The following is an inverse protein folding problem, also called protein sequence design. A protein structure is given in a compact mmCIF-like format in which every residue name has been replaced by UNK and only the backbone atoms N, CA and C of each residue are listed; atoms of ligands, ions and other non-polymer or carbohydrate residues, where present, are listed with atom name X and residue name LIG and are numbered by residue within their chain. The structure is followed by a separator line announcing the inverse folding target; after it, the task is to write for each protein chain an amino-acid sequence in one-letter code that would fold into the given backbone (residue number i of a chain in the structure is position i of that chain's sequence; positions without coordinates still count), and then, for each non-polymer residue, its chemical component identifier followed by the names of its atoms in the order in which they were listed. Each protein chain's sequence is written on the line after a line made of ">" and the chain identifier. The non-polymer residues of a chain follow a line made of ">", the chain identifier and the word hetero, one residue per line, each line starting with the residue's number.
data_IF_422467785928
#
_entry.id   IF_422467785928
#
_cell.length_a   1.000
_cell.length_b   1.000
_cell.length_c   1.000
_cell.angle_alpha   90.00
_cell.angle_beta   90.00
_cell.angle_gamma   90.00
#
_symmetry.space_group_name_H-M   'P 1'
#
loop_
_entity.id
_entity.type
_entity.pdbx_description
1 polymer ?
#
# COMPACT_ATOMS: atom_id res chain seq x y z
N UNK A 1 7.08 26.43 -23.15
CA UNK A 1 7.11 26.45 -21.56
C UNK A 1 8.20 26.02 -21.64
N UNK A 2 9.20 27.21 -20.95
CA UNK A 2 10.51 26.90 -21.10
C UNK A 2 11.04 25.60 -19.71
N UNK A 3 11.60 24.88 -19.79
CA UNK A 3 12.19 23.98 -19.14
C UNK A 3 12.74 24.42 -18.13
N UNK A 4 12.40 25.50 -16.87
CA UNK A 4 13.20 25.38 -15.80
C UNK A 4 13.81 24.62 -15.21
N UNK A 5 15.59 24.88 -15.58
CA UNK A 5 16.61 23.75 -15.14
C UNK A 5 16.46 23.76 -13.43
N UNK A 6 16.31 21.91 -12.85
CA UNK A 6 15.77 21.95 -12.20
C UNK A 6 16.99 21.88 -11.49
N UNK A 7 17.46 22.67 -10.22
CA UNK A 7 18.60 22.67 -9.57
C UNK A 7 18.51 21.56 -8.85
N UNK A 8 20.11 20.94 -8.64
CA UNK A 8 20.33 19.40 -7.96
C UNK A 8 19.90 19.94 -6.10
N UNK A 9 19.33 19.23 -5.73
CA UNK A 9 18.43 18.70 -4.49
C UNK A 9 19.10 18.07 -3.71
N UNK A 10 19.73 18.46 -2.44
CA UNK A 10 19.72 17.73 -1.33
C UNK A 10 18.68 17.26 0.02
N UNK A 11 18.28 15.76 -0.66
CA UNK A 11 17.45 15.41 -0.11
C UNK A 11 17.21 14.31 1.16
N UNK A 12 16.95 14.24 2.29
CA UNK A 12 16.86 13.81 2.94
C UNK A 12 16.03 12.71 3.64
N UNK A 13 15.61 11.11 3.09
CA UNK A 13 14.42 10.65 4.15
C UNK A 13 14.64 10.02 5.26
N UNK A 14 13.50 10.51 5.91
CA UNK A 14 13.59 9.33 7.51
C UNK A 14 12.49 8.77 7.53
N UNK A 15 12.97 7.33 7.50
CA UNK A 15 11.89 6.08 8.05
C UNK A 15 12.07 5.26 8.96
N UNK A 16 11.24 4.69 9.79
CA UNK A 16 11.63 3.85 10.88
C UNK A 16 11.99 2.80 11.01
N UNK A 17 11.02 2.44 9.77
CA UNK A 17 12.27 0.60 9.61
C UNK A 17 12.29 0.26 8.19
N UNK A 18 13.52 0.02 7.37
CA UNK A 18 13.51 0.22 6.26
C UNK A 18 13.62 -1.86 5.81
N UNK A 19 12.57 -2.31 6.14
CA UNK A 19 12.47 -3.96 5.64
C UNK A 19 11.47 -4.01 4.61
N UNK A 20 10.64 -4.99 4.61
CA UNK A 20 9.84 -5.42 2.98
C UNK A 20 8.42 -5.15 3.54
N UNK A 21 7.77 -4.37 2.84
CA UNK A 21 6.21 -3.73 3.45
C UNK A 21 5.53 -2.73 2.04
N UNK A 22 4.35 -2.20 2.15
CA UNK A 22 3.70 -1.44 1.42
C UNK A 22 4.61 0.34 1.55
N UNK A 23 4.64 0.63 2.48
CA UNK A 23 5.21 1.87 3.13
C UNK A 23 7.18 1.55 2.52
N UNK A 24 7.57 0.68 2.86
CA UNK A 24 9.07 0.72 2.26
C UNK A 24 9.24 0.70 0.89
N UNK A 25 8.33 -0.33 -0.02
CA UNK A 25 8.34 0.40 -1.09
C UNK A 25 8.11 1.83 -1.95
N UNK A 26 7.26 2.27 -1.20
CA UNK A 26 6.63 3.80 -1.58
C UNK A 26 8.09 4.87 -0.83
N UNK A 27 8.86 4.51 -0.20
CA UNK A 27 10.22 5.26 0.21
C UNK A 27 11.40 4.73 -0.51
N UNK A 28 11.26 3.67 -0.62
CA UNK A 28 12.17 2.97 -1.77
C UNK A 28 12.37 3.43 -3.31
N UNK A 29 10.98 3.42 -3.78
CA UNK A 29 10.69 4.37 -4.66
C UNK A 29 10.45 5.89 -5.30
N UNK A 30 10.14 5.78 -4.12
CA UNK A 30 10.76 8.01 -3.87
C UNK A 30 11.89 8.23 -3.98
N UNK A 31 13.03 7.25 -3.19
CA UNK A 31 14.81 7.58 -3.24
C UNK A 31 15.12 6.94 -4.54
N UNK A 32 14.87 6.15 -5.30
CA UNK A 32 15.61 5.81 -7.20
C UNK A 32 15.09 6.77 -7.87
N UNK A 33 13.59 7.19 -7.79
CA UNK A 33 13.00 8.32 -8.79
C UNK A 33 13.70 9.83 -8.67
N UNK A 34 13.89 10.07 -7.15
CA UNK A 34 14.37 11.42 -6.86
C UNK A 34 16.07 11.21 -7.09
N UNK A 35 16.39 10.53 -7.31
CA UNK A 35 18.13 10.41 -7.71
C UNK A 35 18.31 9.90 -9.19
N UNK A 36 17.24 9.15 -9.42
CA UNK A 36 17.30 9.32 -11.45
C UNK A 36 16.81 10.72 -12.02
N UNK A 37 16.27 11.61 -11.29
CA UNK A 37 16.37 13.21 -11.48
C UNK A 37 17.42 13.76 -11.03
N UNK A 38 18.73 13.08 -10.62
CA UNK A 38 19.19 13.98 -10.35
C UNK A 38 20.01 14.47 -9.09
N UNK A 39 18.97 14.46 -8.23
CA UNK A 39 19.09 15.18 -6.56
C UNK A 39 19.99 14.04 -5.94
N UNK A 40 20.06 14.43 -4.86
CA UNK A 40 20.79 14.11 -3.91
C UNK A 40 20.47 13.26 -2.79
N UNK A 41 20.30 11.85 -2.58
CA UNK A 41 19.20 11.11 -2.00
C UNK A 41 19.51 10.58 -0.67
N UNK A 42 19.47 11.01 0.51
CA UNK A 42 20.37 9.91 1.75
C UNK A 42 18.90 9.16 2.81
N UNK A 43 18.70 7.97 2.59
CA UNK A 43 17.99 7.26 3.73
C UNK A 43 18.42 7.47 4.97
N UNK A 44 17.68 7.90 5.79
CA UNK A 44 17.82 7.89 7.43
C UNK A 44 16.91 6.76 8.12
N UNK A 45 17.18 5.55 8.76
CA UNK A 45 16.49 4.81 9.26
C UNK A 45 17.46 4.86 10.59
N UNK A 46 16.31 3.24 11.46
CA UNK A 46 16.25 3.04 12.78
C UNK A 46 16.60 2.05 12.74
N UNK A 47 16.13 1.20 11.73
CA UNK A 47 16.60 -0.49 11.62
C UNK A 47 16.49 -0.59 10.05
N UNK A 48 17.57 -1.49 9.67
CA UNK A 48 17.67 -2.31 7.74
C UNK A 48 18.43 -3.14 8.33
N UNK A 49 17.86 -4.42 7.99
CA UNK A 49 17.94 -5.55 7.48
C UNK A 49 18.52 -5.77 6.17
N UNK A 50 19.80 -6.01 5.83
CA UNK A 50 20.22 -6.13 4.54
C UNK A 50 19.95 -7.65 3.86
N UNK A 51 19.53 -8.42 5.14
CA UNK A 51 19.26 -10.30 4.60
C UNK A 51 17.77 -10.11 4.19
N UNK A 52 16.57 -9.12 4.44
CA UNK A 52 15.28 -8.87 4.26
C UNK A 52 15.52 -7.58 4.58
N UNK A 53 15.77 -7.24 2.67
CA UNK A 53 15.03 -5.59 2.56
C UNK A 53 15.08 -5.50 0.52
N UNK A 54 14.51 -4.46 0.23
CA UNK A 54 14.46 -3.89 -0.75
C UNK A 54 16.13 -3.84 -1.19
N UNK A 55 16.52 -4.51 -2.98
CA UNK A 55 17.68 -4.40 -3.87
C UNK A 55 18.56 -3.16 -3.77
N UNK A 56 17.62 -2.40 -4.33
CA UNK A 56 17.76 -0.67 -4.50
C UNK A 56 18.71 0.06 -2.84
N UNK A 57 18.34 -0.65 -1.75
CA UNK A 57 18.79 -0.13 -0.90
C UNK A 57 19.87 -0.52 -0.45
N UNK A 58 20.11 -1.86 -1.01
CA UNK A 58 22.06 -2.36 -1.13
C UNK A 58 22.64 -2.29 -2.40
N UNK A 59 21.97 -1.73 -3.49
CA UNK A 59 22.52 -1.23 -4.59
C UNK A 59 23.80 -0.28 -4.95
N UNK A 60 23.61 0.42 -3.75
CA UNK A 60 24.37 2.07 -3.89
C UNK A 60 23.94 2.85 -4.73
N UNK A 61 23.03 2.97 -4.96
CA UNK A 61 22.28 4.20 -5.72
C UNK A 61 21.89 5.26 -5.20
N UNK A 62 21.44 5.16 -3.42
CA UNK A 62 22.14 6.42 -2.82
C UNK A 62 22.37 5.93 -1.33
N UNK A 63 22.91 6.44 -0.39
CA UNK A 63 23.42 5.76 0.89
C UNK A 63 22.00 5.47 2.12
N UNK A 64 22.27 4.92 2.68
CA UNK A 64 21.35 4.58 3.65
C UNK A 64 21.71 4.64 4.90
N UNK A 65 21.81 4.68 5.89
CA UNK A 65 22.48 5.02 7.28
C UNK A 65 21.20 4.63 8.43
N UNK A 66 21.87 4.03 9.71
CA UNK A 66 21.18 3.58 10.66
C UNK A 66 21.47 3.78 11.64
N UNK A 67 20.62 4.81 12.50
CA UNK A 67 21.09 5.25 14.11
C UNK A 67 19.89 4.77 15.05
N UNK A 68 20.27 4.38 15.95
CA UNK A 68 19.55 3.69 17.20
C UNK A 68 18.65 2.46 17.24
N UNK A 69 19.67 1.63 16.22
CA UNK A 69 19.08 -0.09 15.93
C UNK A 69 19.27 -0.64 17.75
N UNK A 70 19.98 0.09 18.29
CA UNK A 70 20.07 -0.88 20.03
C UNK A 70 18.83 -0.33 20.77
N UNK A 71 18.10 0.50 20.35
CA UNK A 71 17.00 0.81 21.08
C UNK A 71 15.75 -0.34 20.88
N UNK A 72 15.23 -0.66 21.57
CA UNK A 72 14.06 -1.93 21.25
C UNK A 72 13.04 -1.45 20.63
N UNK A 73 11.70 -1.87 19.87
CA UNK A 73 11.49 -2.25 19.07
C UNK A 73 9.95 -2.07 20.19
N UNK A 74 10.10 -2.81 21.46
CA UNK A 74 8.82 -2.78 22.18
C UNK A 74 9.36 -3.16 23.73
N UNK A 75 8.41 -2.61 24.58
CA UNK A 75 8.82 -3.44 26.00
C UNK A 75 7.54 -4.25 26.51
N UNK A 76 7.91 -5.55 27.04
CA UNK A 76 7.20 -6.62 27.15
C UNK A 76 5.71 -7.26 26.32
N UNK A 77 6.46 -7.17 25.19
CA UNK A 77 5.46 -7.02 23.68
C UNK A 77 4.32 -5.90 23.66
N UNK A 78 5.01 -4.78 24.72
CA UNK A 78 3.62 -3.66 24.47
C UNK A 78 4.56 -2.46 24.02
N UNK A 79 3.99 -1.22 24.19
CA UNK A 79 4.60 0.12 24.42
C UNK A 79 5.14 0.62 22.68
N UNK A 80 4.59 -0.23 21.63
CA UNK A 80 5.53 -0.38 20.55
C UNK A 80 5.49 1.14 19.74
N UNK A 81 4.82 1.66 19.83
CA UNK A 81 4.57 3.20 19.35
C UNK A 81 5.36 4.02 20.02
N UNK A 82 5.28 3.97 21.55
CA UNK A 82 6.46 4.59 22.20
C UNK A 82 7.69 4.47 21.51
N UNK A 83 7.97 3.04 21.49
CA UNK A 83 9.71 2.45 20.85
C UNK A 83 9.68 3.40 19.85
N UNK A 84 8.96 3.08 18.75
CA UNK A 84 8.88 4.02 17.30
C UNK A 84 9.34 5.51 17.53
N UNK A 85 8.34 5.72 18.51
CA UNK A 85 8.91 7.23 18.79
C UNK A 85 10.17 7.65 19.16
N UNK A 86 10.70 7.17 20.16
CA UNK A 86 12.13 7.07 20.67
C UNK A 86 13.06 6.86 19.60
N UNK A 87 12.86 5.76 18.74
CA UNK A 87 13.81 5.83 17.77
C UNK A 87 13.75 6.54 16.43
N UNK A 88 12.48 6.93 16.48
CA UNK A 88 12.65 8.11 14.99
C UNK A 88 13.05 9.59 15.80
N UNK A 89 13.17 9.26 16.64
CA UNK A 89 13.75 11.21 17.46
C UNK A 89 14.89 10.82 17.57
N UNK A 90 15.48 9.20 18.07
CA UNK A 90 16.80 9.01 18.09
C UNK A 90 17.46 9.65 16.59
N UNK A 91 16.96 8.89 15.38
CA UNK A 91 17.45 9.23 14.37
C UNK A 91 17.17 11.10 13.98
N UNK A 92 16.23 11.22 14.07
CA UNK A 92 15.77 13.02 13.91
C UNK A 92 17.03 13.60 14.51
N UNK A 93 17.95 12.97 16.15
CA UNK A 93 18.39 14.09 16.30
C UNK A 93 19.66 13.88 15.39
N UNK A 94 20.22 12.64 15.20
CA UNK A 94 21.55 12.40 14.68
C UNK A 94 21.23 13.22 13.23
N UNK A 95 20.57 13.56 12.35
CA UNK A 95 20.34 13.71 11.45
C UNK A 95 20.51 15.37 12.03
N UNK A 96 20.17 16.16 12.74
CA UNK A 96 20.66 17.38 12.93
C UNK A 96 21.18 17.47 14.03
N UNK A 97 22.04 16.64 14.40
CA UNK A 97 23.43 17.36 14.81
C UNK A 97 25.14 16.94 14.01
N UNK A 98 24.70 15.74 13.35
CA UNK A 98 25.91 14.84 12.61
C UNK A 98 25.60 15.61 10.90
N UNK A 99 24.91 15.90 10.40
CA UNK A 99 24.44 15.80 8.94
C UNK A 99 24.52 17.60 8.92
N UNK A 100 25.06 18.36 7.94
CA UNK A 100 24.84 19.49 6.99
C UNK A 100 23.09 20.01 7.00
N UNK A 101 22.45 21.32 6.69
CA UNK A 101 21.01 21.32 6.08
C UNK A 101 20.89 20.86 4.87
N UNK A 102 19.83 20.02 4.46
CA UNK A 102 19.13 19.11 3.27
C UNK A 102 18.16 20.65 2.92
N UNK A 103 17.67 20.74 1.84
CA UNK A 103 17.02 21.51 0.99
C UNK A 103 15.48 20.81 1.18
N UNK A 104 15.41 19.61 1.19
CA UNK A 104 13.53 19.07 1.83
C UNK A 104 14.68 17.60 3.16
N UNK A 105 13.53 17.77 3.45
CA UNK A 105 13.63 16.62 4.95
C UNK A 105 12.13 15.80 4.44
N UNK A 106 11.99 14.68 3.97
CA UNK A 106 10.93 13.94 3.45
C UNK A 106 11.05 13.30 4.72
N UNK A 107 10.14 13.32 5.83
CA UNK A 107 9.53 12.42 6.61
C UNK A 107 8.59 11.41 6.42
N UNK A 108 8.26 10.17 6.98
CA UNK A 108 7.40 8.96 6.53
C UNK A 108 6.62 8.53 7.89
N UNK A 109 5.70 7.80 7.74
CA UNK A 109 4.92 7.26 8.90
C UNK A 109 5.17 8.03 10.19
N UNK A 110 6.08 8.69 11.06
CA UNK A 110 6.07 9.33 12.29
C UNK A 110 6.00 10.59 12.19
N UNK A 111 5.33 11.39 12.44
CA UNK A 111 5.13 12.99 12.19
C UNK A 111 6.27 13.47 14.10
N UNK A 112 6.48 12.24 14.59
CA UNK A 112 7.36 13.63 16.13
C UNK A 112 8.64 13.97 15.47
N UNK A 113 9.16 13.40 14.52
CA UNK A 113 10.35 13.77 13.88
C UNK A 113 10.33 15.54 13.43
N UNK A 114 9.24 16.07 12.68
CA UNK A 114 8.83 17.02 12.15
C UNK A 114 9.55 18.44 12.63
N UNK A 115 8.91 18.73 14.27
CA UNK A 115 9.70 19.68 14.98
C UNK A 115 11.22 19.84 14.95
N UNK A 116 11.86 18.41 14.90
CA UNK A 116 13.20 18.80 15.39
C UNK A 116 13.73 18.83 13.61
N UNK A 117 13.37 18.62 13.00
CA UNK A 117 14.05 19.16 11.53
C UNK A 117 13.51 20.10 11.19
N UNK A 118 12.51 20.84 11.26
CA UNK A 118 12.30 22.35 11.69
C UNK A 118 13.38 23.18 12.07
N UNK A 119 14.15 22.62 13.52
CA UNK A 119 15.30 23.42 13.77
C UNK A 119 16.21 23.70 12.65
N UNK A 120 16.39 22.72 11.46
CA UNK A 120 17.53 23.19 10.48
C UNK A 120 16.56 24.12 9.58
N UNK A 121 16.75 25.34 9.89
CA UNK A 121 16.26 26.90 9.47
C UNK A 121 15.84 26.41 7.87
N UNK A 122 17.08 26.32 7.19
CA UNK A 122 17.27 25.99 5.71
C UNK A 122 16.34 24.84 5.09
N UNK A 123 16.08 23.96 5.48
CA UNK A 123 15.73 22.94 5.18
C UNK A 123 13.79 23.08 5.19
N UNK A 124 13.22 22.70 4.33
CA UNK A 124 11.34 22.11 3.88
C UNK A 124 11.02 20.74 4.97
N UNK A 125 9.97 20.58 5.79
CA UNK A 125 10.14 19.52 5.73
C UNK A 125 8.06 18.99 5.11
N UNK A 126 8.88 18.11 4.32
CA UNK A 126 7.19 17.25 3.77
C UNK A 126 7.42 16.12 4.44
N UNK A 127 5.96 15.88 4.72
CA UNK A 127 5.49 14.83 5.73
C UNK A 127 4.88 13.89 4.76
N UNK A 128 4.97 12.27 4.99
CA UNK A 128 4.06 11.44 3.95
C UNK A 128 3.23 10.64 4.52
N UNK A 129 1.89 10.93 5.05
CA UNK A 129 1.12 10.24 5.96
C UNK A 129 0.46 9.12 5.43
N UNK A 130 1.04 7.33 5.66
CA UNK A 130 -0.15 6.50 4.53
C UNK A 130 -1.19 6.20 5.21
N UNK A 131 -1.63 6.37 6.09
CA UNK A 131 -2.96 6.53 7.26
C UNK A 131 -2.76 7.31 8.85
N UNK A 132 -3.64 8.01 9.43
CA UNK A 132 -3.39 8.27 10.91
C UNK A 132 -3.36 7.53 11.87
N UNK A 133 -1.93 7.13 12.15
CA UNK A 133 -1.95 6.19 13.17
C UNK A 133 -2.34 6.52 14.35
N UNK A 134 -3.36 6.94 15.09
CA UNK A 134 -4.39 7.15 15.84
C UNK A 134 -5.75 6.20 15.28
N UNK A 135 -5.90 5.76 13.91
CA UNK A 135 -6.85 5.25 13.62
C UNK A 135 -6.66 3.69 13.48
N UNK A 136 -5.12 3.29 13.59
CA UNK A 136 -4.45 1.93 13.54
C UNK A 136 -4.24 1.27 14.54
N UNK A 137 -4.45 2.35 15.78
CA UNK A 137 -4.04 1.87 17.23
C UNK A 137 -5.31 1.27 17.85
N UNK A 138 -5.65 0.13 18.15
CA UNK A 138 -6.26 -0.23 19.20
C UNK A 138 -6.99 0.26 20.17
N UNK A 139 -8.07 0.68 20.41
CA UNK A 139 -8.77 1.31 21.43
C UNK A 139 -9.23 0.55 22.77
N UNK A 140 -9.00 -0.36 22.82
CA UNK A 140 -10.09 -1.45 23.14
C UNK A 140 -10.41 -1.15 24.75
N UNK A 141 -9.13 -1.34 25.80
CA UNK A 141 -9.23 -1.07 26.88
C UNK A 141 -9.03 0.62 27.80
N UNK A 142 -9.51 1.09 28.49
CA UNK A 142 -9.16 2.16 28.68
C UNK A 142 -7.56 2.27 29.22
N UNK A 143 -7.11 1.78 29.53
CA UNK A 143 -5.90 1.47 29.77
C UNK A 143 -5.44 2.23 28.32
N UNK A 144 -5.61 1.73 27.41
CA UNK A 144 -5.06 1.94 26.05
C UNK A 144 -5.42 3.08 25.43
N UNK A 145 -7.02 3.79 25.78
CA UNK A 145 -7.09 4.90 25.36
C UNK A 145 -6.60 5.94 26.24
N UNK A 146 -5.92 6.14 27.61
CA UNK A 146 -5.49 6.73 28.46
C UNK A 146 -3.49 7.01 28.15
N UNK A 147 -3.28 5.85 27.71
CA UNK A 147 -1.92 5.48 26.98
C UNK A 147 -1.82 6.15 25.51
N UNK A 148 -2.81 6.26 24.32
CA UNK A 148 -2.76 6.35 23.13
C UNK A 148 -3.45 8.28 23.04
N UNK A 149 -3.96 8.65 23.74
CA UNK A 149 -4.48 10.32 23.74
C UNK A 149 -3.33 10.75 23.82
N UNK A 150 -2.35 11.13 24.73
CA UNK A 150 -1.26 11.95 24.47
C UNK A 150 -0.23 11.65 23.14
N UNK A 151 -0.28 10.20 22.46
CA UNK A 151 0.14 10.38 21.61
C UNK A 151 -0.33 10.71 20.29
N UNK A 152 -1.80 10.40 20.50
CA UNK A 152 -2.75 10.87 19.19
C UNK A 152 -2.61 12.41 18.71
N UNK A 153 -2.82 13.18 20.22
CA UNK A 153 -2.71 14.61 20.18
C UNK A 153 -1.69 15.18 19.69
N UNK A 154 0.24 14.35 19.44
CA UNK A 154 1.21 14.41 19.35
C UNK A 154 1.13 14.52 17.68
N UNK A 155 0.56 13.33 17.48
CA UNK A 155 0.61 13.04 16.35
C UNK A 155 -0.20 14.03 15.36
N UNK A 156 -0.63 14.47 15.87
CA UNK A 156 -2.02 15.38 14.85
C UNK A 156 -1.12 17.29 14.75
N UNK A 157 -0.53 17.46 16.70
CA UNK A 157 0.14 18.46 16.25
C UNK A 157 1.43 19.01 15.94
N UNK A 158 1.98 18.27 15.67
CA UNK A 158 3.76 17.56 14.91
C UNK A 158 3.08 17.60 13.31
N UNK A 159 2.25 16.73 13.02
CA UNK A 159 2.07 16.36 11.67
C UNK A 159 1.40 18.09 10.95
N UNK A 160 1.14 18.75 11.51
CA UNK A 160 0.21 20.11 11.37
C UNK A 160 1.17 21.33 11.22
N UNK A 161 3.37 20.92 11.35
CA UNK A 161 4.39 21.64 11.35
C UNK A 161 4.86 21.52 9.93
N UNK A 162 4.44 20.52 9.02
CA UNK A 162 5.07 20.09 7.92
C UNK A 162 4.78 21.54 6.99
N UNK A 163 5.75 22.00 6.18
CA UNK A 163 5.45 22.45 4.88
C UNK A 163 4.68 22.22 4.04
N UNK A 164 4.80 20.30 3.86
CA UNK A 164 3.58 19.97 2.87
C UNK A 164 3.53 18.10 3.46
N UNK A 165 2.04 18.48 3.41
CA UNK A 165 1.25 16.95 3.86
C UNK A 165 1.13 15.90 2.86
N UNK A 166 1.86 14.71 2.33
CA UNK A 166 0.85 14.07 0.89
C UNK A 166 0.47 13.00 2.14
N UNK A 167 -0.61 12.78 1.52
CA UNK A 167 -1.57 11.09 1.46
C UNK A 167 -1.67 10.12 0.30
N UNK A 168 -1.56 9.11 0.00
CA UNK A 168 -1.62 8.01 -0.62
C UNK A 168 -3.06 7.53 -1.70
N UNK A 169 -4.18 8.03 -1.12
CA UNK A 169 -5.54 8.46 -2.30
C UNK A 169 -6.15 9.47 -1.46
N UNK A 170 -7.10 9.86 -2.02
CA UNK A 170 -8.56 11.34 -2.02
C UNK A 170 -9.15 10.36 -0.65
N UNK A 171 -9.57 8.91 -0.62
CA UNK A 171 -9.87 8.21 0.64
C UNK A 171 -9.21 8.34 2.01
N UNK A 172 -7.49 8.52 1.43
CA UNK A 172 -7.18 9.03 3.01
C UNK A 172 -7.02 10.17 3.11
N UNK A 173 -7.26 11.07 2.42
CA UNK A 173 -7.22 12.86 2.67
C UNK A 173 -8.28 13.30 3.15
N UNK A 174 -9.56 12.61 2.61
CA UNK A 174 -10.98 12.25 3.55
C UNK A 174 -11.08 11.57 4.86
N UNK A 175 -10.24 11.01 5.05
CA UNK A 175 -9.81 10.29 6.35
C UNK A 175 -9.50 11.06 7.34
N UNK A 176 -7.98 11.72 7.09
CA UNK A 176 -7.07 12.97 7.47
C UNK A 176 -8.24 14.02 7.69
N UNK A 177 -8.95 14.50 7.02
CA UNK A 177 -9.42 15.55 7.33
C UNK A 177 -10.51 15.98 8.26
N UNK A 178 -11.28 14.28 8.72
CA UNK A 178 -12.29 13.66 9.58
C UNK A 178 -11.54 13.39 10.56
N UNK A 179 -10.08 13.25 10.87
CA UNK A 179 -9.25 12.61 12.00
C UNK A 179 -8.96 13.81 12.89
N UNK A 180 -8.05 14.81 11.91
CA UNK A 180 -7.44 15.78 12.68
C UNK A 180 -7.98 16.97 12.64
N UNK A 181 -8.92 16.93 12.93
CA UNK A 181 -10.10 18.29 13.08
C UNK A 181 -9.48 19.54 13.06
N UNK A 182 -8.19 19.63 14.09
CA UNK A 182 -7.95 20.88 14.56
C UNK A 182 -6.71 21.66 12.99
N UNK A 183 -6.24 20.24 12.60
CA UNK A 183 -5.32 21.01 11.45
C UNK A 183 -6.55 21.12 10.22
N UNK A 184 -7.85 20.23 10.47
CA UNK A 184 -8.35 20.52 9.65
C UNK A 184 -9.13 22.25 9.68
N UNK A 185 -9.94 22.97 10.71
CA UNK A 185 -10.14 23.21 11.10
C UNK A 185 -9.25 24.98 10.77
N UNK A 186 -7.90 25.00 10.31
CA UNK A 186 -6.96 25.45 10.40
C UNK A 186 -6.78 25.47 8.23
N UNK A 187 -7.43 24.86 8.23
CA UNK A 187 -7.41 24.71 6.46
C UNK A 187 -6.31 23.81 5.92
N UNK A 188 -5.72 23.35 6.88
CA UNK A 188 -4.33 22.65 6.43
C UNK A 188 -5.14 21.33 5.54
N UNK A 189 -5.13 21.10 4.57
CA UNK A 189 -5.06 20.05 3.34
C UNK A 189 -4.25 18.99 2.97
N UNK A 190 -4.05 17.76 3.26
CA UNK A 190 -2.82 17.25 2.12
C UNK A 190 -3.37 17.30 1.02
N UNK A 191 -2.12 16.76 -0.12
CA UNK A 191 -2.22 16.90 -1.22
C UNK A 191 -1.89 14.52 -1.32
N UNK A 192 -2.04 14.77 -2.38
CA UNK A 192 -2.58 13.24 -3.09
C UNK A 192 -1.27 12.83 -3.87
N UNK A 193 -0.54 12.16 -2.99
CA UNK A 193 0.50 11.61 -4.27
C UNK A 193 0.43 9.72 -4.37
N UNK A 194 -0.42 9.27 -5.66
CA UNK A 194 -0.44 7.97 -5.17
C UNK A 194 0.61 6.73 -5.48
N UNK A 195 0.65 5.77 -4.14
CA UNK A 195 1.54 4.76 -4.27
C UNK A 195 1.71 4.47 -5.81
N UNK A 196 3.42 3.55 -6.50
CA UNK A 196 3.50 3.20 -7.60
C UNK A 196 3.26 1.61 -7.72
N UNK A 197 3.02 1.20 -8.98
CA UNK A 197 3.81 0.02 -9.53
C UNK A 197 4.63 -0.25 -10.28
N UNK A 198 6.03 -1.06 -10.18
CA UNK A 198 6.85 -1.25 -11.36
C UNK A 198 6.40 -2.13 -12.51
N UNK A 199 5.96 -1.73 -13.20
CA UNK A 199 5.12 -2.21 -14.17
C UNK A 199 6.05 -3.42 -15.61
N UNK A 200 6.56 -3.45 -15.52
CA UNK A 200 8.58 -3.94 -16.01
C UNK A 200 8.32 -5.34 -15.67
N UNK A 201 8.09 -5.13 -14.25
CA UNK A 201 8.18 -6.61 -13.44
C UNK A 201 6.93 -7.23 -14.21
N UNK A 202 5.79 -7.38 -14.72
CA UNK A 202 4.76 -8.33 -14.78
C UNK A 202 4.98 -8.31 -16.92
N UNK A 203 4.89 -9.27 -17.35
CA UNK A 203 4.96 -9.73 -18.96
C UNK A 203 3.59 -10.27 -19.09
N UNK A 204 3.22 -9.66 -20.43
CA UNK A 204 1.91 -10.03 -21.56
C UNK A 204 1.64 -11.51 -20.64
N UNK A 205 0.51 -11.97 -20.38
CA UNK A 205 0.30 -13.31 -20.22
C UNK A 205 0.06 -14.31 -21.38
N UNK A 206 0.72 -14.96 -21.21
CA UNK A 206 0.85 -16.47 -22.76
C UNK A 206 -0.21 -17.11 -22.60
N UNK A 207 -1.13 -17.73 -22.01
CA UNK A 207 -2.44 -18.77 -21.24
C UNK A 207 -3.07 -18.29 -20.12
N UNK A 208 -4.51 -17.92 -20.16
CA UNK A 208 -5.10 -17.96 -18.70
C UNK A 208 -6.09 -19.14 -19.08
N UNK A 209 -5.66 -19.53 -17.48
CA UNK A 209 -6.69 -20.53 -16.71
C UNK A 209 -8.28 -20.37 -16.57
N UNK A 210 -9.09 -20.87 -16.17
CA UNK A 210 -10.53 -20.85 -15.71
C UNK A 210 -10.21 -20.76 -14.31
N UNK A 211 -9.39 -19.28 -14.07
CA UNK A 211 -9.83 -19.78 -12.01
C UNK A 211 -9.32 -18.22 -11.95
N UNK A 212 -9.72 -17.62 -10.88
CA UNK A 212 -9.99 -16.29 -9.85
C UNK A 212 -9.02 -16.59 -9.15
N UNK A 213 -8.19 -15.58 -8.73
CA UNK A 213 -7.21 -15.05 -7.71
C UNK A 213 -7.56 -13.77 -6.84
N UNK A 214 -7.37 -14.21 -5.52
CA UNK A 214 -7.85 -13.19 -4.55
C UNK A 214 -6.09 -13.36 -3.65
N UNK A 215 -5.71 -12.39 -3.82
CA UNK A 215 -4.46 -11.75 -3.34
C UNK A 215 -4.30 -11.02 -1.80
N UNK A 216 -4.64 -11.40 -0.50
CA UNK A 216 -4.69 -10.43 0.56
C UNK A 216 -3.46 -12.01 1.29
N UNK A 217 -3.08 -10.75 2.82
CA UNK A 217 -2.52 -11.41 3.83
C UNK A 217 -3.79 -11.96 4.81
N UNK A 218 -3.64 -13.16 5.26
CA UNK A 218 -4.56 -14.28 5.98
C UNK A 218 -4.95 -12.96 7.31
N UNK A 219 -5.82 -12.01 7.04
CA UNK A 219 -6.62 -11.29 8.13
C UNK A 219 -7.85 -10.99 7.96
N UNK A 220 -8.73 -10.91 9.39
CA UNK A 220 -9.92 -10.68 8.62
C UNK A 220 -10.31 -9.66 8.11
N UNK A 221 -9.70 -8.62 8.39
CA UNK A 221 -10.18 -7.22 7.42
C UNK A 221 -9.76 -7.27 6.21
N UNK A 222 -9.49 -8.64 5.85
CA UNK A 222 -9.19 -8.28 4.01
C UNK A 222 -10.71 -8.87 3.88
N UNK A 223 -11.75 -9.81 4.45
CA UNK A 223 -12.78 -10.46 3.93
C UNK A 223 -12.52 -11.27 2.76
N UNK A 224 -11.69 -12.32 3.32
CA UNK A 224 -11.74 -13.54 2.00
C UNK A 224 -12.84 -14.23 1.83
N UNK A 225 -13.46 -14.19 2.91
CA UNK A 225 -14.94 -14.97 3.19
C UNK A 225 -15.75 -14.38 1.62
N UNK A 226 -15.84 -13.18 1.43
CA UNK A 226 -16.53 -12.69 0.73
C UNK A 226 -16.35 -13.54 -0.74
N UNK A 227 -14.60 -13.22 -1.22
CA UNK A 227 -14.13 -14.41 -2.14
C UNK A 227 -15.05 -15.65 -2.07
N UNK A 228 -14.89 -16.57 -1.59
CA UNK A 228 -14.90 -17.54 -1.31
C UNK A 228 -16.71 -17.82 -1.13
N UNK A 229 -17.46 -17.13 -1.13
CA UNK A 229 -18.93 -17.15 -0.99
C UNK A 229 -19.07 -16.99 -2.34
N UNK A 230 -19.28 -15.87 -2.51
CA UNK A 230 -18.95 -15.49 -4.02
C UNK A 230 -18.57 -16.49 -5.34
N UNK A 231 -17.47 -17.38 -5.29
CA UNK A 231 -17.19 -18.41 -5.96
C UNK A 231 -18.12 -19.65 -5.86
N UNK A 232 -18.72 -20.16 -4.41
CA UNK A 232 -19.23 -20.70 -4.11
C UNK A 232 -20.44 -20.58 -4.95
N UNK A 233 -20.98 -19.40 -4.45
CA UNK A 233 -22.19 -18.98 -5.36
C UNK A 233 -22.51 -19.32 -7.09
N UNK A 234 -20.94 -19.01 -7.54
CA UNK A 234 -21.29 -18.69 -8.86
C UNK A 234 -20.59 -20.40 -9.57
N UNK A 235 -20.59 -20.95 -8.70
CA UNK A 235 -20.15 -22.92 -8.57
C UNK A 235 -21.00 -23.48 -8.38
N UNK A 236 -22.34 -23.09 -7.24
CA UNK A 236 -23.33 -23.94 -6.95
C UNK A 236 -24.52 -23.24 -7.66
N UNK A 237 -24.29 -22.30 -8.57
CA UNK A 237 -25.47 -21.97 -9.18
C UNK A 237 -25.71 -22.43 -10.63
N UNK A 238 -27.50 -23.06 -10.89
CA UNK A 238 -27.54 -24.00 -12.07
C UNK A 238 -27.42 -23.71 -13.21
N UNK A 239 -26.34 -22.49 -14.03
CA UNK A 239 -26.00 -22.30 -15.07
C UNK A 239 -24.76 -23.46 -15.62
N UNK A 240 -24.99 -24.43 -15.37
CA UNK A 240 -24.22 -25.44 -15.84
C UNK A 240 -23.87 -25.60 -17.47
N UNK A 241 -25.16 -24.81 -18.16
CA UNK A 241 -24.72 -24.25 -19.55
C UNK A 241 -24.13 -23.02 -19.99
N UNK A 242 -23.26 -22.61 -18.90
CA UNK A 242 -21.88 -22.01 -19.20
C UNK A 242 -20.62 -22.40 -19.09
N UNK A 243 -20.47 -23.38 -18.14
CA UNK A 243 -19.51 -24.26 -18.06
C UNK A 243 -18.97 -25.56 -18.78
N UNK A 244 -20.38 -26.28 -19.01
CA UNK A 244 -20.52 -27.47 -19.49
C UNK A 244 -19.56 -28.57 -18.31
N UNK A 245 -18.07 -29.42 -19.78
CA UNK A 245 -17.66 -29.74 -19.37
C UNK A 245 -16.08 -30.00 -18.70
N UNK A 246 -16.19 -27.66 -18.76
CA UNK A 246 -15.14 -27.10 -17.79
C UNK A 246 -15.24 -26.82 -16.73
N UNK A 247 -16.55 -26.89 -16.47
CA UNK A 247 -17.15 -26.78 -14.47
C UNK A 247 -15.82 -27.23 -13.40
N UNK A 248 -14.96 -28.48 -13.69
CA UNK A 248 -14.14 -28.98 -13.15
C UNK A 248 -12.90 -28.52 -13.22
N UNK A 249 -12.40 -27.44 -14.53
CA UNK A 249 -11.29 -26.79 -14.55
C UNK A 249 -11.13 -25.09 -13.65
N UNK A 250 -12.88 -25.01 -13.58
CA UNK A 250 -12.68 -23.47 -12.73
C UNK A 250 -12.55 -23.90 -11.31
N UNK A 251 -11.56 -22.93 -10.85
CA UNK A 251 -10.99 -22.76 -9.58
C UNK A 251 -11.07 -21.34 -8.79
N UNK A 252 -10.82 -20.80 -7.90
CA UNK A 252 -10.14 -20.21 -6.98
C UNK A 252 -8.78 -20.17 -6.28
N UNK A 253 -8.03 -19.47 -6.66
CA UNK A 253 -6.87 -19.42 -5.83
C UNK A 253 -6.69 -18.05 -4.66
N UNK A 254 -6.61 -18.25 -3.01
CA UNK A 254 -6.28 -17.47 -2.01
C UNK A 254 -5.13 -17.48 -1.64
N UNK A 255 -3.73 -16.74 -2.20
CA UNK A 255 -2.70 -16.29 -2.05
C UNK A 255 -2.16 -15.29 -0.96
N UNK A 256 -1.18 -15.41 -0.26
CA UNK A 256 -0.91 -14.36 0.31
C UNK A 256 0.11 -14.22 1.84
N UNK A 257 0.58 -13.38 2.36
CA UNK A 257 1.02 -13.46 3.48
C UNK A 257 0.39 -13.99 4.28
N UNK A 258 1.39 -14.91 5.01
CA UNK A 258 0.95 -15.72 6.32
C UNK A 258 2.41 -16.16 7.11
N UNK A 259 1.84 -15.45 8.32
CA UNK A 259 3.01 -15.74 9.47
C UNK A 259 2.41 -17.10 10.68
N UNK A 260 2.96 -17.99 10.93
CA UNK A 260 2.31 -18.93 11.68
C UNK A 260 2.40 -18.85 12.94
N UNK A 261 2.91 -17.30 13.60
CA UNK A 261 3.54 -17.37 15.16
C UNK A 261 2.84 -16.13 15.52
N UNK A 262 1.58 -15.88 14.22
CA UNK A 262 0.13 -14.98 14.24
C UNK A 262 -0.95 -15.59 14.50
N UNK A 263 -1.59 -15.66 15.62
CA UNK A 263 -2.84 -16.53 15.73
C UNK A 263 -3.83 -16.08 15.23
N UNK A 264 -4.40 -14.60 14.55
CA UNK A 264 -5.16 -14.25 13.69
C UNK A 264 -5.13 -14.97 12.26
N UNK A 265 -3.67 -15.36 11.75
CA UNK A 265 -3.48 -15.44 10.45
C UNK A 265 -3.76 -17.33 10.67
N UNK A 266 -3.69 -17.65 11.60
CA UNK A 266 -3.28 -19.52 11.83
C UNK A 266 -5.14 -19.44 11.76
N UNK A 267 -5.80 -18.98 12.66
CA UNK A 267 -7.57 -19.21 13.14
C UNK A 267 -8.01 -18.81 11.57
N UNK A 268 -7.71 -17.71 11.11
CA UNK A 268 -8.59 -17.01 10.06
C UNK A 268 -8.27 -18.18 8.60
N UNK A 269 -6.85 -18.29 8.25
CA UNK A 269 -7.12 -19.94 7.20
C UNK A 269 -7.96 -21.19 7.62
N UNK A 270 -7.71 -21.28 8.95
CA UNK A 270 -9.09 -22.13 9.20
C UNK A 270 -10.58 -22.22 9.37
N UNK A 271 -10.78 -21.12 9.31
CA UNK A 271 -11.96 -20.40 9.57
C UNK A 271 -12.48 -20.51 7.86
N UNK A 272 -11.71 -19.84 7.19
CA UNK A 272 -11.69 -19.97 5.61
C UNK A 272 -11.58 -21.23 4.75
N UNK A 273 -10.63 -22.23 5.45
CA UNK A 273 -11.42 -23.60 5.28
C UNK A 273 -12.39 -24.39 5.40
N UNK A 274 -12.98 -24.46 6.25
CA UNK A 274 -14.24 -24.62 7.00
C UNK A 274 -15.41 -23.59 5.91
N UNK A 275 -15.25 -22.83 5.45
CA UNK A 275 -16.29 -21.93 4.78
C UNK A 275 -16.44 -22.57 3.62
N UNK A 276 -15.20 -22.36 2.91
CA UNK A 276 -14.88 -23.68 1.36
C UNK A 276 -15.82 -24.97 1.55
N UNK A 277 -15.28 -25.69 2.99
CA UNK A 277 -15.86 -27.35 3.13
C UNK A 277 -17.92 -26.98 3.09
N UNK A 278 -18.20 -25.90 4.26
CA UNK A 278 -19.66 -25.70 4.43
C UNK A 278 -20.47 -25.12 2.89
N UNK A 279 -19.91 -23.87 2.13
CA UNK A 279 -20.39 -24.10 0.60
C UNK A 279 -20.09 -25.28 -0.40
N UNK A 280 -19.41 -26.58 0.10
CA UNK A 280 -19.45 -27.53 -0.97
C UNK A 280 -18.54 -27.25 -2.16
N UNK A 281 -17.34 -26.27 -1.93
CA UNK A 281 -16.35 -25.81 -3.29
C UNK A 281 -14.73 -26.30 -2.34
N UNK A 282 -14.52 -27.50 -1.19
CA UNK A 282 -13.43 -26.86 -0.85
C UNK A 282 -12.09 -28.16 -1.96
N UNK A 283 -12.73 -28.48 -2.83
CA UNK A 283 -11.84 -28.95 -3.80
C UNK A 283 -11.32 -27.95 -5.32
N UNK A 284 -12.01 -27.01 -4.90
CA UNK A 284 -11.80 -26.05 -6.18
C UNK A 284 -11.46 -24.96 -5.45
N UNK A 285 -11.17 -24.68 -4.29
CA UNK A 285 -10.16 -23.64 -3.68
C UNK A 285 -8.87 -23.84 -3.30
N UNK A 286 -7.73 -23.61 -3.64
CA UNK A 286 -6.48 -23.49 -3.60
C UNK A 286 -6.18 -22.38 -2.43
N UNK A 287 -5.64 -22.86 -1.61
CA UNK A 287 -5.10 -21.59 -0.76
C UNK A 287 -2.87 -22.02 -0.69
N UNK A 288 -2.52 -20.75 -1.03
CA UNK A 288 -1.20 -20.71 -0.97
C UNK A 288 -0.83 -19.86 -0.54
N UNK A 289 -0.13 -20.09 0.72
CA UNK A 289 1.03 -19.40 2.21
C UNK A 289 1.94 -18.82 2.05
N UNK A 290 2.47 -17.72 2.03
CA UNK A 290 3.73 -17.42 1.85
C UNK A 290 4.40 -17.09 0.50
N UNK A 291 3.37 -16.74 -0.25
CA UNK A 291 3.52 -16.83 -1.75
C UNK A 291 4.87 -15.75 -1.94
N UNK A 292 5.97 -16.41 -2.87
CA UNK A 292 7.10 -15.31 -3.09
C UNK A 292 6.40 -14.84 -4.46
N UNK A 293 7.14 -13.32 -4.60
CA UNK A 293 6.88 -12.75 -6.01
C UNK A 293 7.21 -13.63 -6.97
N UNK A 294 7.73 -14.32 -7.45
CA UNK A 294 7.60 -15.15 -8.42
C UNK A 294 6.31 -15.86 -8.90
N UNK A 295 6.26 -16.80 -7.64
CA UNK A 295 5.29 -17.80 -8.11
C UNK A 295 3.53 -16.34 -7.94
N UNK A 296 3.69 -15.42 -7.04
CA UNK A 296 2.54 -14.43 -7.20
C UNK A 296 2.35 -14.26 -8.49
N UNK A 297 3.54 -13.25 -9.82
CA UNK A 297 3.94 -13.14 -10.36
C UNK A 297 3.28 -14.08 -11.59
N UNK A 298 3.50 -15.16 -11.53
CA UNK A 298 3.19 -16.43 -12.27
C UNK A 298 1.46 -17.16 -11.82
N UNK A 299 0.83 -16.53 -11.07
CA UNK A 299 -0.77 -16.64 -10.73
C UNK A 299 -1.23 -15.69 -11.26
N UNK A 300 -0.83 -14.03 -11.23
CA UNK A 300 -1.35 -13.19 -11.37
C UNK A 300 -1.34 -13.29 -13.07
N UNK A 301 -0.60 -13.86 -13.55
CA UNK A 301 -0.36 -14.09 -15.48
C UNK A 301 -1.26 -15.18 -15.56
N UNK A 302 -1.60 -15.31 -14.70
CA UNK A 302 -2.61 -16.91 -15.57
C UNK A 302 -4.02 -17.08 -14.81
N UNK A 303 -4.46 -16.38 -13.90
CA UNK A 303 -5.81 -16.43 -13.70
C UNK A 303 -6.79 -15.46 -14.76
N UNK A 304 -8.07 -15.34 -14.82
CA UNK A 304 -9.26 -14.40 -15.57
C UNK A 304 -9.33 -13.15 -14.88
N UNK A 305 -9.32 -13.32 -13.95
CA UNK A 305 -9.33 -11.77 -13.15
C UNK A 305 -8.58 -11.97 -11.56
N UNK A 306 -8.46 -10.80 -10.96
CA UNK A 306 -8.27 -10.87 -9.30
C UNK A 306 -9.40 -10.61 -8.70
N UNK A 307 -10.19 -10.58 -7.38
CA UNK A 307 -10.71 -10.39 -6.52
C UNK A 307 -10.24 -10.50 -5.85
N UNK A 308 -10.92 -8.62 -4.95
CA UNK A 308 -9.72 -8.07 -4.22
C UNK A 308 -11.08 -7.34 -2.84
N UNK A 309 -11.53 -7.77 -2.02
CA UNK A 309 -12.81 -8.44 -1.03
C UNK A 309 -12.27 -7.19 0.34
N UNK A 310 -11.68 -6.44 0.47
CA UNK A 310 -10.86 -5.43 1.57
C UNK A 310 -11.92 -4.02 1.26
N UNK A 311 -12.90 -4.09 2.45
CA UNK A 311 -13.86 -2.85 2.74
C UNK A 311 -12.75 -1.58 2.81
N UNK A 312 -13.12 -0.26 2.21
CA UNK A 312 -12.60 1.22 3.01
C UNK A 312 -10.83 0.52 2.87
N UNK A 313 -10.45 0.34 2.05
CA UNK A 313 -8.81 -0.11 2.21
C UNK A 313 -8.50 1.58 1.76
N UNK A 314 -7.05 1.50 2.05
CA UNK A 314 -6.92 2.86 2.30
C UNK A 314 -6.09 2.84 0.94
N UNK A 315 -5.45 2.54 0.50
CA UNK A 315 -5.21 2.17 -1.21
C UNK A 315 -5.24 1.14 -1.98
N UNK A 316 -5.06 0.43 -1.87
CA UNK A 316 -4.45 -1.12 -2.30
C UNK A 316 -3.67 -1.33 -3.43
N UNK A 317 -2.43 -2.01 -3.24
CA UNK A 317 -1.47 -2.26 -4.24
C UNK A 317 -2.00 -3.45 -4.98
N UNK A 318 -2.70 -4.25 -4.69
CA UNK A 318 -3.07 -5.63 -5.22
C UNK A 318 -3.94 -5.14 -6.14
N UNK A 319 -5.15 -4.45 -6.56
CA UNK A 319 -5.36 -3.86 -8.01
C UNK A 319 -4.44 -3.49 -8.69
N UNK A 320 -3.23 -2.38 -8.25
CA UNK A 320 -2.44 -2.30 -9.10
C UNK A 320 -1.81 -3.00 -9.63
N UNK A 321 -1.26 -3.87 -9.12
CA UNK A 321 -0.32 -4.69 -9.63
C UNK A 321 -1.10 -6.20 -10.59
N UNK A 322 -2.63 -6.26 -10.17
CA UNK A 322 -3.29 -6.95 -11.50
C UNK A 322 -3.13 -6.66 -12.50
N UNK A 323 -3.78 -4.79 -12.46
CA UNK A 323 -3.57 -4.66 -13.67
C UNK A 323 -2.53 -4.09 -14.55
N UNK A 324 -1.40 -3.92 -13.45
CA UNK A 324 -0.23 -4.01 -14.38
C UNK A 324 0.19 -5.43 -14.55
N UNK A 325 -0.16 -6.31 -14.16
CA UNK A 325 0.14 -7.93 -14.95
C UNK A 325 -1.14 -8.02 -16.14
N UNK A 326 -1.72 -7.41 -16.31
CA UNK A 326 -3.28 -7.67 -17.60
C UNK A 326 -4.27 -8.33 -16.93
N UNK A 327 -4.59 -7.89 -15.80
CA UNK A 327 -5.48 -8.75 -15.39
C UNK A 327 -6.68 -7.54 -14.96
N UNK A 328 -8.30 -8.18 -15.36
CA UNK A 328 -9.00 -6.69 -14.71
C UNK A 328 -9.26 -7.31 -13.30
N UNK A 329 -9.83 -6.59 -12.28
CA UNK A 329 -9.89 -6.67 -10.84
C UNK A 329 -11.68 -6.53 -10.74
N UNK A 330 -12.17 -7.49 -9.74
CA UNK A 330 -13.40 -7.06 -9.05
C UNK A 330 -12.84 -6.73 -7.75
N UNK A 331 -13.67 -5.50 -6.89
CA UNK A 331 -12.85 -5.05 -6.15
C UNK A 331 -14.00 -4.34 -5.03
N UNK A 332 -14.23 -4.18 -4.14
CA UNK A 332 -15.46 -3.68 -2.86
C UNK A 332 -15.07 -1.96 -3.55
N UNK A 333 -16.57 -1.36 -3.71
CA UNK A 333 -17.17 -0.15 -4.09
C UNK A 333 -16.54 0.56 -3.20
N UNK A 334 -15.58 0.68 -2.24
CA UNK A 334 -15.28 1.41 -1.12
C UNK A 334 -13.87 2.17 -1.43
N UNK A 335 -12.97 3.13 -0.60
CA UNK A 335 -12.00 3.40 0.03
C UNK A 335 -10.95 3.73 -1.79
N UNK A 336 -9.80 3.12 -1.42
CA UNK A 336 -9.00 3.61 -2.72
C UNK A 336 -9.02 2.85 -4.09
N UNK A 337 -9.78 1.31 -4.18
CA UNK A 337 -9.72 1.01 -5.17
C UNK A 337 -10.98 1.51 -6.05
N UNK A 338 -12.05 2.57 -5.27
CA UNK A 338 -12.37 3.89 -6.26
C UNK A 338 -12.01 4.27 -7.07
N UNK A 339 -10.72 4.91 -6.60
CA UNK A 339 -9.60 5.89 -7.61
C UNK A 339 -9.14 4.62 -8.37
N UNK A 340 -8.34 4.09 -8.43
CA UNK A 340 -7.50 3.08 -8.95
C UNK A 340 -8.21 2.61 -10.27
N UNK A 341 -9.37 1.74 -10.22
CA UNK A 341 -10.25 1.36 -10.82
C UNK A 341 -11.34 2.26 -11.56
N UNK A 342 -11.42 1.68 -13.11
CA UNK A 342 -12.13 2.61 -14.23
C UNK A 342 -13.47 1.52 -14.11
N UNK A 343 -14.86 1.57 -13.28
CA UNK A 343 -15.87 0.55 -13.28
C UNK A 343 -16.26 0.56 -14.63
N UNK A 344 -16.22 -1.26 -15.37
CA UNK A 344 -17.03 -1.34 -16.47
C UNK A 344 -15.72 -1.14 -17.53
N UNK A 345 -14.47 -1.26 -17.42
CA UNK A 345 -13.45 -0.95 -18.22
C UNK A 345 -11.90 -1.09 -17.92
N UNK A 346 -11.42 -1.15 -16.76
CA UNK A 346 -10.18 -1.99 -16.17
C UNK A 346 -11.13 -3.37 -14.78
N UNK A 347 -12.18 -3.40 -14.61
CA UNK A 347 -12.41 -4.02 -13.87
C UNK A 347 -13.75 -3.80 -13.51
N UNK A 348 -14.51 -4.35 -12.24
CA UNK A 348 -15.48 -3.95 -11.85
C UNK A 348 -15.42 -3.62 -10.01
N UNK A 349 -16.05 -2.51 -9.80
CA UNK A 349 -16.47 -1.90 -8.48
C UNK A 349 -17.93 -1.97 -7.65
N UNK A 350 -18.00 -3.49 -6.99
CA UNK A 350 -18.96 -3.95 -6.41
C UNK A 350 -19.62 -3.75 -5.04
N UNK A 351 -20.87 -3.72 -4.56
CA UNK A 351 -20.98 -3.78 -3.25
C UNK A 351 -20.69 -4.96 -2.50
N UNK A 352 -20.28 -5.28 -1.35
CA UNK A 352 -19.68 -6.35 -0.66
C UNK A 352 -20.48 -6.82 -0.35
N UNK A 353 -20.84 -7.47 -1.37
CA UNK A 353 -21.96 -8.90 -1.00
C UNK A 353 -21.37 -10.22 -2.10
N UNK A 354 -21.85 -11.04 -1.57
CA UNK A 354 -21.23 -12.45 -2.83
C UNK A 354 -22.03 -12.46 -3.94
N UNK A 355 -23.93 -11.72 -3.66
CA UNK A 355 -24.49 -11.91 -4.95
C UNK A 355 -23.31 -11.15 -5.71
N UNK A 356 -23.43 -9.97 -6.19
CA UNK A 356 -22.69 -8.75 -6.62
C UNK A 356 -21.21 -9.20 -7.12
N UNK A 357 -20.38 -9.83 -6.56
CA UNK A 357 -19.24 -10.29 -6.63
C UNK A 357 -19.11 -11.59 -7.61
N UNK A 358 -20.21 -12.54 -7.33
CA UNK A 358 -20.41 -14.42 -8.38
C UNK A 358 -21.40 -13.21 -9.77
N UNK A 359 -21.88 -12.24 -9.84
CA UNK A 359 -22.37 -11.89 -11.39
C UNK A 359 -21.41 -11.10 -11.82
N UNK A 360 -20.72 -10.70 -10.97
CA UNK A 360 -19.44 -9.31 -11.88
C UNK A 360 -18.22 -10.94 -12.53
N UNK A 361 -17.79 -11.98 -11.20
CA UNK A 361 -17.02 -13.00 -11.83
C UNK A 361 -17.93 -13.95 -12.86
N UNK A 362 -19.58 -14.17 -13.19
CA UNK A 362 -20.02 -14.31 -14.18
C UNK A 362 -19.85 -14.11 -15.63
N UNK A 363 -19.63 -12.87 -15.62
CA UNK A 363 -19.37 -11.80 -17.03
C UNK A 363 -17.67 -12.59 -17.13
N UNK A 364 -16.85 -12.86 -16.57
CA UNK A 364 -15.74 -13.05 -17.60
C UNK A 364 -15.53 -14.88 -17.64
N UNK A 365 -16.59 -15.60 -17.26
CA UNK A 365 -17.17 -16.83 -17.64
C UNK A 365 -17.73 -17.10 -18.71
N UNK A 366 -18.83 -15.83 -18.96
CA UNK A 366 -19.54 -16.35 -20.19
C UNK A 366 -18.45 -15.16 -21.50
N UNK A 367 -17.75 -14.35 -21.50
CA UNK A 367 -17.08 -13.77 -22.10
C UNK A 367 -15.23 -13.79 -21.85
N UNK A 368 -14.52 -15.03 -21.95
CA UNK A 368 -13.37 -14.89 -22.03
C UNK A 368 -11.92 -14.15 -22.08
N UNK A 369 -12.90 -13.35 -23.32
CA UNK A 369 -11.98 -12.41 -24.19
C UNK A 369 -11.90 -10.94 -23.11
N UNK A 370 -12.95 -10.67 -22.70
CA UNK A 370 -13.37 -9.49 -21.80
C UNK A 370 -12.31 -9.47 -20.91
N UNK A 371 -11.88 -10.39 -20.21
CA UNK A 371 -10.86 -10.38 -19.33
C UNK A 371 -9.28 -10.05 -20.28
N UNK A 372 -9.27 -10.21 -21.59
CA UNK A 372 -7.99 -9.70 -22.44
C UNK A 372 -8.08 -8.59 -22.70
N UNK A 373 -9.51 -7.90 -22.78
CA UNK A 373 -9.89 -6.47 -23.17
C UNK A 373 -9.53 -5.61 -21.99
N UNK A 374 -10.20 -6.06 -21.26
CA UNK A 374 -10.04 -4.84 -19.59
C UNK A 374 -9.11 -5.20 -19.54
N UNK A 375 -8.23 -6.01 -18.92
CA UNK A 375 -6.53 -6.32 -18.94
C UNK A 375 -5.75 -5.46 -19.45
N UNK A 376 -5.77 -5.51 -20.95
CA UNK A 376 -4.84 -4.30 -21.65
C UNK A 376 -5.21 -3.01 -21.48
N UNK A 377 -6.70 -2.48 -21.38
CA UNK A 377 -7.32 -1.37 -20.57
C UNK A 377 -6.50 -1.10 -19.18
N UNK A 378 -7.00 -1.90 -18.11
CA UNK A 378 -6.39 -1.95 -17.08
C UNK A 378 -4.61 -1.69 -17.48
N UNK A 379 -3.84 -2.33 -17.98
CA UNK A 379 -2.47 -2.15 -18.11
C UNK A 379 -2.14 -0.94 -18.33
N UNK A 380 -2.75 -0.32 -19.69
CA UNK A 380 -2.56 0.93 -20.27
C UNK A 380 -3.03 1.94 -19.27
N UNK A 381 -3.89 1.98 -18.51
CA UNK A 381 -4.43 2.56 -17.66
C UNK A 381 -3.34 2.89 -15.94
N UNK A 382 -2.83 1.86 -15.61
CA UNK A 382 -1.60 1.77 -14.81
C UNK A 382 -0.57 2.20 -15.14
N UNK A 383 -0.12 2.09 -16.39
CA UNK A 383 1.10 2.59 -16.90
C UNK A 383 1.18 4.38 -17.15
N UNK A 384 -0.04 4.92 -17.23
CA UNK A 384 -0.24 6.66 -17.25
C UNK A 384 -0.60 7.14 -16.19
N UNK A 385 -1.17 6.17 -15.27
CA UNK A 385 -1.42 7.01 -13.99
C UNK A 385 -0.95 6.30 -12.73
N UNK A 386 -0.13 5.38 -12.94
CA UNK A 386 0.02 4.71 -11.28
C UNK A 386 1.64 3.90 -11.63
N UNK A 387 2.26 4.70 -12.51
CA UNK A 387 3.66 3.75 -12.72
C UNK A 387 4.64 4.21 -11.85
N UNK A 388 5.97 3.66 -11.80
CA UNK A 388 7.26 4.13 -10.90
C UNK A 388 7.68 5.61 -11.29
N UNK A 389 7.41 5.71 -13.08
CA UNK A 389 7.70 7.06 -13.54
C UNK A 389 7.05 8.14 -13.15
N UNK A 390 5.72 7.98 -13.32
CA UNK A 390 4.63 8.74 -13.06
C UNK A 390 4.20 9.56 -11.36
N UNK A 391 4.81 8.42 -10.78
CA UNK A 391 5.22 8.65 -9.35
C UNK A 391 5.78 9.35 -8.75
N UNK A 392 7.17 9.39 -9.48
CA UNK A 392 8.27 10.03 -9.79
C UNK A 392 8.72 11.37 -9.97
N UNK A 393 7.54 11.85 -11.24
CA UNK A 393 7.31 13.01 -11.53
C UNK A 393 6.48 13.77 -10.84
N UNK A 394 5.11 13.40 -10.75
CA UNK A 394 4.34 14.01 -9.56
C UNK A 394 5.17 14.16 -8.26
N UNK A 395 6.44 13.34 -7.20
CA UNK A 395 6.84 13.57 -5.89
C UNK A 395 7.65 14.82 -6.50
N UNK A 396 8.70 14.50 -7.55
CA UNK A 396 9.61 15.49 -8.01
C UNK A 396 9.26 16.98 -8.29
N UNK A 397 7.88 16.76 -8.64
CA UNK A 397 6.94 18.39 -8.86
C UNK A 397 6.61 19.07 -7.47
N UNK A 398 6.12 18.16 -6.52
CA UNK A 398 5.92 18.56 -4.86
C UNK A 398 6.86 18.88 -4.63
N UNK A 399 8.37 18.49 -4.46
CA UNK A 399 9.46 18.95 -3.83
C UNK A 399 10.01 19.46 -4.16
N UNK A 400 10.35 20.24 -6.04
CA UNK A 400 10.62 21.20 -6.45
C UNK A 400 9.94 22.62 -5.93
N UNK A 401 8.10 22.58 -6.06
CA UNK A 401 7.42 23.46 -5.51
C UNK A 401 7.63 23.86 -3.85
N UNK A 402 8.17 22.64 -3.36
CA UNK A 402 8.23 23.08 -2.19
C UNK A 402 9.45 23.97 -1.31
N UNK A 403 10.39 23.43 -2.53
CA UNK A 403 11.97 23.87 -1.92
C UNK A 403 11.95 25.44 -2.82
N UNK A 404 11.11 26.20 -3.33
CA UNK A 404 10.78 27.08 -4.06
C UNK A 404 10.25 27.80 -3.16
N UNK A 405 9.06 27.45 -2.24
CA UNK A 405 8.56 28.21 -1.26
C UNK A 405 9.43 28.94 -0.62
N UNK A 406 9.10 30.40 -0.43
CA UNK A 406 9.79 31.43 0.28
C UNK A 406 9.08 31.22 1.38
N UNK A 407 10.06 31.45 2.75
CA UNK A 407 9.65 30.81 4.06
C UNK A 407 9.14 32.75 4.78
N UNK A 408 7.35 32.75 4.95
CA UNK A 408 6.54 33.46 5.54
C UNK A 408 7.01 33.70 6.91
#
# INVERSE_FOLDING_TARGET
>A
MERRDSSKLNIAIIHPDLGIGGAERLIVDAAVELSSNGHNVHIFTSHHDKTRCFEETVSGIFPVTVYGAFLPRHIFYRLHAVCAYLRCIFVALSVLFMYPSFDIILADQVSVVIPLMKLKKSSKVVFYCHFPDMLLAQHTTILRRIYRKPIDFLEEMTTGMADLILVNSKFTASTFAKTFKHLNSRGIRPAVLYPAVNVDQFDEPNATKLSFLSINRFERKKNIELAISAFAMLYNSQQDFLLGDKKDELSLIVAGGFDKRLRENVEYLEELKNLAEREGVSRQIQFVTSCPTSERNTLLSQCLCVIYTPKDEHFGIVPLEAMAAHKPVIACNSGGPVETIKNGVTGYLCDPSPQNFSAAMANFIRDPQMSRTMGREARQHVMQSFSTKIFGQHLNAYISDTALRKRD
#
